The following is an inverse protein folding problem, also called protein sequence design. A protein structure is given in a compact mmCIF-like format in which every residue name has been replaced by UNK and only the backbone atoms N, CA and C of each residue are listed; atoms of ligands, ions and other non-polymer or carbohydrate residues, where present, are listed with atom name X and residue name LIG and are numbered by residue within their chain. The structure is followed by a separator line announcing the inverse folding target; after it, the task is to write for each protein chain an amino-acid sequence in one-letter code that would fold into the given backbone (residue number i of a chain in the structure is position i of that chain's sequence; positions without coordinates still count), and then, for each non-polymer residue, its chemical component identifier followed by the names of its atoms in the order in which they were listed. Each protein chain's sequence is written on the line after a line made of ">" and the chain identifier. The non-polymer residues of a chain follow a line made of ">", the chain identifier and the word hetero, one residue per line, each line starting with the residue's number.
data_IF_426047287232
#
_entry.id   IF_426047287232
#
_cell.length_a   1.000
_cell.length_b   1.000
_cell.length_c   1.000
_cell.angle_alpha   90.00
_cell.angle_beta   90.00
_cell.angle_gamma   90.00
#
_symmetry.space_group_name_H-M   'P 1'
#
loop_
_entity.id
_entity.type
_entity.pdbx_description
1 polymer ?
#
# COMPACT_ATOMS: atom_id res chain seq x y z
N UNK A 1 47.56 -40.61 -52.62
CA UNK A 1 46.03 -40.36 -51.87
C UNK A 1 45.67 -39.30 -51.16
N UNK A 2 44.93 -38.32 -52.34
CA UNK A 2 44.36 -37.21 -51.78
C UNK A 2 43.29 -37.62 -50.85
N UNK A 3 43.79 -37.39 -49.23
CA UNK A 3 42.26 -37.27 -48.23
C UNK A 3 42.31 -35.57 -48.54
N UNK A 4 41.02 -35.30 -48.37
CA UNK A 4 40.41 -33.95 -48.39
C UNK A 4 40.16 -33.77 -46.76
N UNK A 5 40.28 -33.04 -45.79
CA UNK A 5 39.89 -32.92 -44.67
C UNK A 5 38.85 -31.63 -44.90
N UNK A 6 37.44 -32.09 -44.66
CA UNK A 6 36.59 -30.90 -44.96
C UNK A 6 36.19 -30.60 -43.50
N UNK A 7 36.25 -29.38 -43.97
CA UNK A 7 35.77 -28.82 -42.10
C UNK A 7 34.51 -28.35 -42.18
N UNK A 8 34.08 -28.86 -41.57
CA UNK A 8 32.78 -28.86 -41.45
C UNK A 8 32.75 -27.57 -40.15
N UNK A 9 32.41 -26.60 -40.52
CA UNK A 9 32.24 -25.44 -39.50
C UNK A 9 30.70 -25.22 -38.93
N UNK A 10 29.94 -25.95 -38.30
CA UNK A 10 28.66 -25.92 -37.70
C UNK A 10 28.31 -25.17 -37.04
N UNK A 11 28.08 -23.80 -38.08
CA UNK A 11 27.37 -22.36 -37.53
C UNK A 11 25.80 -22.81 -36.54
N UNK A 12 26.16 -22.62 -35.28
CA UNK A 12 25.01 -23.13 -34.35
C UNK A 12 24.37 -21.71 -34.38
N UNK A 13 23.47 -21.01 -35.10
CA UNK A 13 22.68 -20.12 -35.10
C UNK A 13 21.65 -20.05 -33.42
N UNK A 14 21.85 -20.05 -32.70
CA UNK A 14 21.24 -19.73 -31.89
C UNK A 14 20.18 -18.40 -31.92
N UNK A 15 18.83 -18.95 -32.35
CA UNK A 15 17.86 -17.74 -32.66
C UNK A 15 17.54 -17.49 -31.18
N UNK A 16 18.28 -16.00 -31.10
CA UNK A 16 17.81 -15.32 -29.98
C UNK A 16 16.11 -15.06 -30.17
N UNK A 17 15.26 -16.15 -30.00
CA UNK A 17 13.70 -15.96 -29.76
C UNK A 17 13.44 -14.50 -28.88
N UNK A 18 13.21 -13.39 -28.92
CA UNK A 18 12.92 -12.75 -28.20
C UNK A 18 12.48 -13.22 -26.86
N UNK A 19 12.15 -13.44 -26.10
CA UNK A 19 11.66 -14.19 -24.46
C UNK A 19 10.05 -13.26 -24.71
N UNK A 20 9.33 -13.88 -24.98
CA UNK A 20 7.77 -13.36 -24.72
C UNK A 20 7.43 -12.72 -23.50
N UNK A 21 8.34 -11.24 -23.16
CA UNK A 21 7.76 -10.46 -21.72
C UNK A 21 5.84 -10.77 -21.74
N UNK A 22 5.02 -11.77 -21.55
CA UNK A 22 4.05 -12.33 -20.98
C UNK A 22 3.97 -10.80 -19.99
N UNK A 23 2.80 -10.16 -19.90
CA UNK A 23 2.11 -9.32 -18.64
C UNK A 23 2.06 -10.15 -18.00
N UNK A 24 2.44 -9.67 -16.74
CA UNK A 24 2.12 -10.08 -15.21
C UNK A 24 0.96 -10.46 -14.49
N UNK A 25 -0.04 -11.26 -14.92
CA UNK A 25 -1.05 -11.42 -15.00
C UNK A 25 -1.60 -12.25 -13.27
N UNK A 26 -2.26 -11.88 -12.91
CA UNK A 26 -3.09 -12.10 -11.46
C UNK A 26 -4.21 -13.11 -11.70
N UNK A 27 -4.04 -14.25 -10.64
CA UNK A 27 -5.32 -14.53 -10.73
C UNK A 27 -6.71 -14.32 -10.28
N UNK A 28 -6.36 -13.40 -8.94
CA UNK A 28 -7.34 -13.05 -8.51
C UNK A 28 -7.19 -11.27 -8.54
N UNK A 29 -6.86 -10.94 -9.69
CA UNK A 29 -7.45 -9.28 -10.56
C UNK A 29 -7.93 -9.51 -11.83
N UNK A 30 -8.97 -8.94 -12.17
CA UNK A 30 -9.68 -9.30 -13.58
C UNK A 30 -9.92 -8.29 -14.08
N UNK A 31 -9.81 -7.59 -15.19
CA UNK A 31 -10.24 -6.56 -16.21
C UNK A 31 -12.05 -6.76 -16.06
N UNK A 32 -12.58 -7.36 -15.64
CA UNK A 32 -14.13 -6.85 -15.50
C UNK A 32 -14.64 -7.61 -13.98
N UNK A 33 -15.62 -7.21 -13.52
CA UNK A 33 -16.50 -7.55 -12.22
C UNK A 33 -15.86 -6.43 -11.22
N UNK A 34 -15.56 -7.33 -9.71
CA UNK A 34 -15.20 -6.32 -8.49
C UNK A 34 -13.54 -5.61 -8.48
N UNK A 35 -13.10 -6.55 -9.60
CA UNK A 35 -11.46 -5.74 -9.26
C UNK A 35 -11.63 -5.21 -10.31
N UNK A 36 -12.36 -4.87 -11.23
CA UNK A 36 -11.77 -3.70 -12.79
C UNK A 36 -11.52 -3.21 -12.67
N UNK A 37 -11.86 -1.93 -11.56
CA UNK A 37 -11.37 -0.52 -11.57
C UNK A 37 -9.58 -0.92 -10.81
N UNK A 38 -8.89 -1.55 -10.58
CA UNK A 38 -7.66 -1.77 -9.94
C UNK A 38 -7.15 -2.19 -11.42
N UNK A 39 -7.50 -3.15 -11.98
CA UNK A 39 -6.34 -4.25 -12.85
C UNK A 39 -5.92 -3.51 -13.30
N UNK A 40 -5.99 -2.21 -14.03
CA UNK A 40 -4.87 -1.60 -15.22
C UNK A 40 -3.83 -0.35 -14.42
N UNK A 41 -4.07 -0.78 -13.29
CA UNK A 41 -3.47 0.38 -12.02
C UNK A 41 -2.45 -1.42 -11.35
N UNK A 42 -3.09 -2.48 -11.21
CA UNK A 42 -2.19 -3.06 -11.05
C UNK A 42 -1.26 -3.94 -12.23
N UNK A 43 -1.48 -3.78 -13.32
CA UNK A 43 -1.20 -4.34 -14.53
C UNK A 43 0.29 -3.11 -14.28
N UNK A 44 -0.36 -2.09 -14.28
CA UNK A 44 1.31 -1.36 -15.00
C UNK A 44 1.76 -1.03 -13.83
N UNK A 45 2.10 -0.93 -12.38
CA UNK A 45 2.65 -1.14 -11.29
C UNK A 45 3.60 -2.58 -11.12
N UNK A 46 2.61 -3.68 -11.64
CA UNK A 46 3.55 -5.14 -11.61
C UNK A 46 4.51 -4.91 -12.69
N UNK A 47 4.05 -4.49 -14.02
CA UNK A 47 5.28 -4.04 -14.93
C UNK A 47 6.54 -3.14 -15.04
N UNK A 48 6.19 -2.63 -14.27
CA UNK A 48 7.17 -1.30 -13.34
C UNK A 48 7.88 -1.89 -12.62
N UNK A 49 7.81 -3.21 -11.66
CA UNK A 49 8.29 -3.51 -10.35
C UNK A 49 7.81 -2.85 -9.61
N UNK A 50 7.31 -1.98 -9.20
CA UNK A 50 6.56 -0.86 -8.22
C UNK A 50 5.78 -2.12 -6.84
N UNK A 51 4.89 -2.23 -7.75
CA UNK A 51 4.30 -3.40 -6.56
C UNK A 51 3.80 -4.62 -7.21
N UNK A 52 3.92 -5.73 -6.94
CA UNK A 52 4.50 -7.12 -7.20
C UNK A 52 3.67 -8.14 -6.55
N UNK A 53 3.03 -8.92 -7.18
CA UNK A 53 1.82 -10.19 -6.75
C UNK A 53 3.23 -10.75 -6.00
N UNK A 54 2.46 -12.20 -5.29
CA UNK A 54 3.07 -13.49 -4.67
C UNK A 54 3.38 -14.02 -5.49
N UNK A 55 4.58 -15.25 -5.18
CA UNK A 55 4.44 -16.45 -6.09
C UNK A 55 3.62 -17.36 -6.15
N UNK A 56 2.57 -17.35 -5.26
CA UNK A 56 1.26 -18.13 -5.88
C UNK A 56 0.62 -17.66 -7.33
N UNK A 57 1.08 -16.53 -7.80
CA UNK A 57 0.21 -16.13 -8.99
C UNK A 57 -0.81 -15.27 -8.63
N UNK A 58 -0.80 -14.39 -7.09
CA UNK A 58 -2.18 -13.92 -6.86
C UNK A 58 -1.18 -12.27 -6.41
N UNK A 59 -2.33 -11.46 -6.30
CA UNK A 59 -2.56 -9.76 -6.05
C UNK A 59 -2.41 -9.93 -4.73
N UNK A 60 -3.41 -10.46 -4.06
CA UNK A 60 -4.67 -10.44 -2.89
C UNK A 60 -4.82 -8.93 -3.04
N UNK A 61 -5.93 -8.19 -3.47
CA UNK A 61 -6.08 -6.70 -3.79
C UNK A 61 -6.94 -6.27 -2.69
N UNK A 62 -7.34 -7.42 -1.40
CA UNK A 62 -8.16 -6.84 -0.52
C UNK A 62 -7.27 -6.77 0.61
N UNK A 63 -5.88 -7.13 0.66
CA UNK A 63 -5.01 -7.61 1.92
C UNK A 63 -4.82 -6.12 2.41
N UNK A 64 -4.25 -5.54 3.74
CA UNK A 64 -3.82 -4.33 3.70
C UNK A 64 -2.51 -4.30 3.37
N UNK A 65 -2.27 -3.12 3.88
CA UNK A 65 -1.13 -2.81 3.56
C UNK A 65 -0.01 -2.67 4.39
N UNK A 66 1.02 -2.91 4.93
CA UNK A 66 1.93 -2.79 6.08
C UNK A 66 2.39 -1.60 5.90
N UNK A 67 3.33 -0.93 6.82
CA UNK A 67 3.98 0.09 7.42
C UNK A 67 5.26 0.34 6.20
N UNK A 68 6.02 -1.45 6.42
CA UNK A 68 7.33 -1.51 5.81
C UNK A 68 7.38 -1.53 4.32
N UNK A 69 5.82 -2.36 3.84
CA UNK A 69 5.33 -2.08 2.81
C UNK A 69 5.09 -1.08 1.77
N UNK A 70 4.62 -0.06 2.44
CA UNK A 70 4.37 0.99 2.54
C UNK A 70 5.51 2.33 2.07
N UNK A 71 6.37 2.03 2.64
CA UNK A 71 7.97 2.52 2.91
C UNK A 71 8.41 2.01 1.81
N UNK A 72 8.91 0.89 1.45
CA UNK A 72 9.22 0.01 0.31
C UNK A 72 8.57 0.62 -1.26
N UNK A 73 7.01 0.86 -1.32
CA UNK A 73 6.69 1.72 -2.32
C UNK A 73 6.91 2.99 -2.25
N UNK A 74 6.90 3.26 -1.35
CA UNK A 74 7.09 5.01 -1.91
C UNK A 74 8.79 5.10 -2.19
N UNK A 75 9.95 4.44 -1.50
CA UNK A 75 10.76 3.95 -2.34
C UNK A 75 11.45 3.99 -3.40
N UNK A 76 10.50 2.94 -4.22
CA UNK A 76 10.61 2.08 -5.51
C UNK A 76 9.76 3.28 -6.31
N UNK A 77 8.64 3.81 -5.88
CA UNK A 77 8.37 5.07 -6.75
C UNK A 77 9.29 6.10 -7.07
N UNK A 78 10.26 6.62 -5.98
CA UNK A 78 11.10 7.91 -6.08
C UNK A 78 12.45 6.74 -6.99
N UNK A 79 12.42 5.79 -7.24
CA UNK A 79 13.74 5.22 -7.98
C UNK A 79 14.91 6.26 -7.84
N UNK A 80 15.08 5.81 -6.23
CA UNK A 80 16.53 6.61 -5.89
C UNK A 80 17.39 6.60 -6.60
N UNK A 81 18.55 7.14 -6.81
CA UNK A 81 20.07 6.88 -7.11
C UNK A 81 21.00 5.84 -6.25
N UNK A 82 21.99 5.43 -6.41
CA UNK A 82 22.63 4.84 -5.60
C UNK A 82 23.68 5.75 -4.80
N UNK A 83 24.12 7.57 -4.94
CA UNK A 83 24.69 8.00 -4.01
C UNK A 83 23.46 8.03 -3.29
N UNK A 84 22.70 8.60 -3.79
CA UNK A 84 21.26 9.24 -2.37
C UNK A 84 20.85 8.13 -1.44
N UNK A 85 20.86 6.70 -2.04
CA UNK A 85 20.79 5.50 -1.11
C UNK A 85 21.88 5.90 -0.31
N UNK A 86 23.23 5.46 -0.62
CA UNK A 86 24.66 5.62 0.08
C UNK A 86 24.23 5.94 1.19
N UNK A 87 23.99 7.65 0.65
CA UNK A 87 23.78 9.13 1.95
C UNK A 87 22.24 8.32 2.79
N UNK A 88 21.32 7.79 2.42
CA UNK A 88 20.38 8.02 3.10
C UNK A 88 21.01 6.78 4.69
N UNK A 89 21.48 5.48 3.98
CA UNK A 89 22.08 4.66 4.79
C UNK A 89 22.67 4.84 5.84
N UNK A 90 24.02 6.02 5.55
CA UNK A 90 24.96 6.30 6.09
C UNK A 90 24.44 7.64 7.14
N UNK A 91 23.22 7.99 7.20
CA UNK A 91 22.33 8.82 8.02
C UNK A 91 21.57 8.26 8.97
N UNK A 92 20.60 6.96 8.17
CA UNK A 92 19.77 6.25 8.97
C UNK A 92 19.95 5.18 9.70
N UNK A 93 20.60 4.23 9.09
CA UNK A 93 21.10 2.61 9.62
C UNK A 93 21.20 2.42 10.57
N UNK A 94 21.91 2.84 11.46
CA UNK A 94 21.81 2.81 12.86
C UNK A 94 20.73 3.00 13.78
N UNK A 95 19.77 4.01 13.08
CA UNK A 95 18.40 4.40 13.39
C UNK A 95 17.47 2.99 13.28
N UNK A 96 17.61 3.05 11.96
CA UNK A 96 16.90 1.39 11.59
C UNK A 96 16.89 0.17 12.04
N UNK A 97 18.37 0.01 12.75
CA UNK A 97 18.69 -1.13 13.35
C UNK A 97 18.19 -0.87 14.88
N UNK A 98 18.29 0.15 15.38
CA UNK A 98 18.49 0.23 16.74
C UNK A 98 16.42 0.36 16.90
N UNK A 99 15.23 0.80 16.18
CA UNK A 99 14.41 0.29 15.94
C UNK A 99 13.85 -1.18 15.61
N UNK A 100 14.93 -2.13 15.23
CA UNK A 100 14.32 -3.99 14.76
C UNK A 100 13.73 -3.89 13.54
N UNK A 101 13.97 -2.57 12.94
CA UNK A 101 13.39 -2.71 10.91
C UNK A 101 14.00 -3.85 10.45
N UNK A 102 13.22 -4.63 9.65
CA UNK A 102 14.10 -6.11 9.06
C UNK A 102 14.85 -5.66 8.21
N UNK A 103 15.63 -6.73 7.79
CA UNK A 103 16.66 -6.25 6.98
C UNK A 103 16.03 -5.76 4.92
N UNK A 104 15.06 -6.41 4.98
CA UNK A 104 14.52 -5.99 3.23
C UNK A 104 14.38 -4.45 3.51
N UNK A 105 13.88 -4.35 4.66
CA UNK A 105 12.98 -3.07 5.12
C UNK A 105 14.06 -1.90 5.59
N UNK A 106 14.73 -2.09 6.02
CA UNK A 106 16.14 -0.98 6.27
C UNK A 106 16.36 0.12 5.11
N UNK A 107 16.71 -0.54 3.59
CA UNK A 107 16.61 0.60 3.01
C UNK A 107 15.69 1.65 2.63
N UNK A 108 14.61 1.40 2.91
CA UNK A 108 13.47 1.76 2.85
C UNK A 108 13.10 2.79 3.84
N UNK A 109 13.26 2.33 4.81
CA UNK A 109 13.51 3.15 5.91
C UNK A 109 14.26 4.14 5.73
N UNK A 110 15.51 4.07 5.53
CA UNK A 110 16.26 5.11 5.26
C UNK A 110 16.40 6.06 4.29
N UNK A 111 15.76 5.92 3.34
CA UNK A 111 15.23 6.94 2.26
C UNK A 111 14.05 7.37 3.06
N UNK A 112 13.08 6.86 3.54
CA UNK A 112 11.89 7.59 3.87
C UNK A 112 12.28 8.12 4.83
N UNK A 113 13.15 8.35 5.94
CA UNK A 113 13.59 9.27 7.22
C UNK A 113 14.20 10.61 6.08
N UNK A 114 15.32 9.99 5.53
CA UNK A 114 16.42 10.96 4.46
C UNK A 114 15.27 11.99 3.82
N UNK A 115 14.55 11.60 3.08
CA UNK A 115 13.69 12.75 2.54
C UNK A 115 12.97 13.41 2.95
N UNK A 116 12.49 12.78 4.80
CA UNK A 116 11.41 13.57 5.70
C UNK A 116 10.05 12.57 5.37
N UNK A 117 9.96 11.91 4.45
CA UNK A 117 8.46 11.04 4.57
C UNK A 117 8.01 10.93 5.68
N UNK A 118 8.85 10.23 6.22
CA UNK A 118 8.64 9.78 7.89
C UNK A 118 9.82 10.09 8.56
N UNK A 119 9.16 10.69 10.38
CA UNK A 119 10.31 11.13 10.89
C UNK A 119 10.63 9.95 11.84
N UNK A 120 11.93 10.35 12.58
CA UNK A 120 12.06 9.46 13.78
C UNK A 120 11.00 9.16 14.64
N UNK A 121 10.26 9.96 15.11
CA UNK A 121 8.99 10.28 16.08
C UNK A 121 8.42 8.57 15.09
N UNK A 122 7.87 9.07 14.03
CA UNK A 122 6.88 8.25 13.75
C UNK A 122 7.68 6.92 13.40
N UNK A 123 9.10 6.75 13.15
CA UNK A 123 9.38 5.04 13.09
C UNK A 123 9.27 4.44 14.72
N UNK A 124 9.69 5.13 15.55
CA UNK A 124 9.71 4.71 17.02
C UNK A 124 8.06 4.23 17.32
N UNK A 125 7.66 5.54 17.12
CA UNK A 125 5.63 5.14 17.29
C UNK A 125 5.85 3.60 16.52
N UNK A 126 6.00 3.26 15.21
CA UNK A 126 5.60 2.49 14.16
C UNK A 126 6.58 0.80 14.85
N UNK A 127 7.10 1.24 16.10
CA UNK A 127 7.59 -0.34 16.63
C UNK A 127 7.14 -0.52 17.75
N UNK A 128 6.76 0.71 18.23
CA UNK A 128 6.11 0.59 20.04
C UNK A 128 4.60 0.19 19.75
N UNK A 129 4.09 0.64 18.63
CA UNK A 129 2.57 0.14 18.31
C UNK A 129 2.70 -1.44 17.33
N UNK A 130 3.22 -2.14 17.21
CA UNK A 130 3.53 -3.15 16.36
C UNK A 130 3.23 -2.84 15.15
N UNK A 131 3.57 -1.80 14.71
CA UNK A 131 3.34 -1.68 12.84
C UNK A 131 4.49 -2.31 12.00
N UNK A 132 6.10 -2.43 12.51
CA UNK A 132 6.95 -3.20 12.33
C UNK A 132 6.58 -4.47 11.97
N UNK A 133 5.72 -5.02 13.39
CA UNK A 133 5.80 -6.62 13.05
C UNK A 133 4.23 -7.01 12.18
N UNK A 134 3.53 -6.23 11.54
CA UNK A 134 2.30 -6.21 11.50
C UNK A 134 1.73 -6.80 12.23
N UNK A 135 1.52 -6.36 13.42
CA UNK A 135 0.05 -6.48 14.24
C UNK A 135 -0.59 -5.13 14.44
N UNK A 136 -0.39 -4.31 13.69
CA UNK A 136 -1.01 -3.05 13.07
C UNK A 136 -0.97 -2.77 11.95
N UNK A 137 -1.42 -1.93 10.89
CA UNK A 137 -1.79 -1.72 10.04
C UNK A 137 -1.85 0.11 9.55
N UNK A 138 -1.54 0.94 8.84
CA UNK A 138 -1.93 2.56 9.03
C UNK A 138 -2.94 2.42 7.93
N UNK A 139 -3.52 3.54 8.52
CA UNK A 139 -4.60 3.72 8.19
C UNK A 139 -4.36 4.49 6.96
N UNK A 140 -6.05 5.19 6.48
CA UNK A 140 -5.76 5.68 5.18
C UNK A 140 -5.44 7.30 5.19
N UNK A 141 -5.64 7.65 6.42
CA UNK A 141 -5.06 9.06 7.23
C UNK A 141 -3.50 9.12 6.94
N UNK A 142 -3.14 8.35 7.39
CA UNK A 142 -1.17 8.20 7.46
C UNK A 142 -0.85 7.97 6.17
N UNK A 143 -1.50 7.08 5.38
CA UNK A 143 -1.07 6.64 4.29
C UNK A 143 -1.09 8.24 2.83
N UNK A 144 -2.38 8.96 3.17
CA UNK A 144 -2.20 10.28 2.43
C UNK A 144 -1.39 11.54 2.82
N UNK A 145 -0.67 11.14 4.04
CA UNK A 145 0.33 12.12 4.71
C UNK A 145 1.34 11.79 4.00
N UNK A 146 1.61 10.10 4.18
CA UNK A 146 3.14 9.20 3.48
C UNK A 146 3.04 9.97 2.26
N UNK A 147 2.06 9.86 1.35
CA UNK A 147 2.29 10.17 0.06
C UNK A 147 2.66 12.20 -0.32
N UNK A 148 1.68 12.63 0.66
CA UNK A 148 2.01 14.00 0.39
C UNK A 148 3.52 14.44 0.58
N UNK A 149 3.78 14.02 1.76
CA UNK A 149 5.24 13.98 2.11
C UNK A 149 6.22 13.83 0.85
N UNK A 150 6.11 12.57 0.58
CA UNK A 150 7.24 11.73 -0.46
C UNK A 150 6.84 12.70 -2.08
N UNK A 151 5.76 13.10 -2.15
CA UNK A 151 5.32 13.95 -3.24
C UNK A 151 5.92 15.32 -3.19
N UNK A 152 6.49 15.76 -2.07
CA UNK A 152 6.30 17.22 -1.83
C UNK A 152 5.27 18.10 -2.27
N UNK A 153 4.16 17.15 -1.75
CA UNK A 153 2.82 18.10 -2.18
C UNK A 153 2.67 19.32 -0.74
N UNK A 154 2.61 20.16 -1.31
CA UNK A 154 2.69 21.44 -0.20
C UNK A 154 0.86 21.78 0.66
N UNK A 155 0.65 22.17 1.87
CA UNK A 155 -0.40 22.00 2.70
C UNK A 155 -1.56 23.04 2.02
N UNK A 156 -2.55 22.77 2.01
CA UNK A 156 -3.81 23.85 1.90
C UNK A 156 -4.81 24.54 2.83
N UNK A 157 -5.49 25.52 2.78
CA UNK A 157 -6.32 25.97 3.91
C UNK A 157 -7.43 25.87 2.80
N UNK A 158 -7.57 25.53 1.49
CA UNK A 158 -8.87 25.78 0.94
C UNK A 158 -9.59 24.51 0.60
N UNK A 159 -10.54 24.09 1.16
CA UNK A 159 -11.39 22.81 0.78
C UNK A 159 -12.39 22.54 0.60
N UNK A 160 -12.05 23.52 -0.59
CA UNK A 160 -14.14 24.36 -1.07
C UNK A 160 -13.74 22.52 -2.55
N UNK A 161 -12.59 21.91 -2.96
CA UNK A 161 -12.66 21.03 -3.47
C UNK A 161 -13.09 19.58 -2.85
N UNK A 162 -13.03 18.98 -1.79
CA UNK A 162 -13.35 17.82 -1.22
C UNK A 162 -15.18 17.61 -1.03
N UNK A 163 -15.46 16.50 -1.05
CA UNK A 163 -16.83 16.40 -1.04
C UNK A 163 -17.15 15.10 -0.48
N UNK A 164 -16.51 14.78 0.65
CA UNK A 164 -16.62 13.69 1.31
C UNK A 164 -17.50 14.16 2.40
N UNK A 165 -18.40 12.70 2.46
CA UNK A 165 -19.47 12.59 3.61
C UNK A 165 -19.19 12.51 4.98
N UNK A 166 -18.05 12.04 4.63
CA UNK A 166 -17.37 12.05 6.40
C UNK A 166 -16.51 12.98 6.85
N UNK A 167 -16.15 14.18 6.50
CA UNK A 167 -14.67 15.23 6.32
C UNK A 167 -14.72 15.81 7.92
N UNK A 168 -15.47 15.67 8.69
CA UNK A 168 -15.69 15.65 10.22
C UNK A 168 -14.88 14.64 10.83
N UNK A 169 -14.45 13.64 10.09
CA UNK A 169 -14.04 12.27 10.87
C UNK A 169 -12.67 12.10 9.96
N UNK A 170 -12.12 13.07 9.56
CA UNK A 170 -10.71 13.22 8.70
C UNK A 170 -10.12 13.99 9.34
N UNK A 171 -8.73 13.25 9.94
CA UNK A 171 -7.99 13.77 10.82
C UNK A 171 -7.22 14.92 10.31
N UNK A 172 -7.07 16.16 11.44
CA UNK A 172 -6.34 17.24 11.05
C UNK A 172 -5.33 17.39 9.89
N UNK A 173 -3.94 16.88 10.11
CA UNK A 173 -2.72 16.27 9.91
C UNK A 173 -3.44 16.27 8.24
N UNK A 174 -4.43 14.95 7.99
CA UNK A 174 -4.37 14.85 6.81
C UNK A 174 -5.08 15.75 6.43
N UNK A 175 -6.29 16.72 6.32
CA UNK A 175 -6.91 17.49 5.97
C UNK A 175 -5.99 18.82 5.42
N UNK A 176 -4.71 19.16 5.60
CA UNK A 176 -3.88 19.79 6.13
C UNK A 176 -3.75 19.64 4.25
N UNK A 177 -3.19 18.40 3.77
CA UNK A 177 -2.64 17.68 2.52
C UNK A 177 -3.97 17.26 1.51
N UNK A 178 -5.01 17.30 2.30
CA UNK A 178 -6.21 16.34 0.82
C UNK A 178 -6.23 17.46 0.09
N UNK A 179 -6.50 18.40 0.49
CA UNK A 179 -7.40 19.12 -1.02
C UNK A 179 -6.35 19.69 -2.35
N UNK A 180 -4.46 19.26 -1.75
CA UNK A 180 -3.83 19.76 -2.79
C UNK A 180 -3.43 17.96 -3.02
N UNK A 181 -3.88 16.77 -2.53
CA UNK A 181 -3.50 15.66 -3.25
C UNK A 181 -5.16 15.19 -3.96
N UNK A 182 -6.29 16.06 -3.68
CA UNK A 182 -7.20 15.98 -4.89
C UNK A 182 -7.09 16.45 -6.01
N UNK A 183 -6.48 17.84 -5.80
CA UNK A 183 -6.01 18.84 -7.20
C UNK A 183 -4.91 17.68 -8.02
N UNK A 184 -4.30 17.16 -7.38
CA UNK A 184 -2.83 16.34 -8.03
C UNK A 184 -3.23 15.39 -8.61
N UNK A 185 -5.15 14.79 -8.37
CA UNK A 185 -5.50 14.02 -9.14
C UNK A 185 -4.71 12.61 -8.05
N UNK A 186 -4.09 12.40 -7.28
CA UNK A 186 -3.83 11.69 -6.43
C UNK A 186 -4.91 10.59 -5.43
N UNK A 187 -6.00 11.57 -5.37
CA UNK A 187 -7.41 11.44 -4.71
C UNK A 187 -8.35 11.58 -5.09
N UNK A 188 -9.24 10.92 -5.00
CA UNK A 188 -10.45 11.55 -5.83
C UNK A 188 -10.77 12.50 -4.94
N UNK A 189 -12.01 13.51 -4.97
CA UNK A 189 -12.72 14.75 -4.38
C UNK A 189 -13.56 14.03 -3.32
N UNK A 190 -14.53 12.80 -3.65
CA UNK A 190 -15.93 12.28 -3.49
C UNK A 190 -15.26 10.66 -2.28
N UNK A 191 -14.28 10.14 -2.44
CA UNK A 191 -13.82 8.69 -2.34
C UNK A 191 -14.57 8.00 -2.41
N UNK A 192 -14.90 6.79 -1.59
CA UNK A 192 -15.28 5.04 -1.65
C UNK A 192 -16.94 6.06 -1.30
N UNK A 193 -17.93 5.16 -1.81
CA UNK A 193 -19.34 5.18 -1.25
C UNK A 193 -19.67 6.83 -0.78
N UNK A 194 -18.99 7.88 -1.62
CA UNK A 194 -18.53 9.15 -0.74
C UNK A 194 -17.74 9.60 -0.05
N UNK A 195 -17.47 8.70 0.71
CA UNK A 195 -16.37 8.72 2.50
C UNK A 195 -15.08 8.94 1.87
N UNK A 196 -13.88 9.57 2.23
CA UNK A 196 -12.88 9.53 2.62
C UNK A 196 -12.18 8.16 3.37
N UNK A 197 -12.51 8.03 4.27
CA UNK A 197 -12.94 6.29 5.23
C UNK A 197 -11.06 6.29 5.67
N UNK A 198 -11.10 7.67 6.53
CA UNK A 198 -9.37 8.27 6.65
C UNK A 198 -9.25 6.75 8.21
N UNK A 199 -9.87 6.16 8.29
CA UNK A 199 -9.03 5.52 9.75
C UNK A 199 -9.44 3.79 9.20
N UNK A 200 -9.46 3.51 8.33
CA UNK A 200 -9.88 2.05 7.77
C UNK A 200 -8.28 1.68 6.94
N UNK A 201 -7.56 0.82 7.30
CA UNK A 201 -6.71 0.20 6.77
C UNK A 201 -6.70 0.40 5.00
N UNK A 202 -5.86 0.85 4.17
CA UNK A 202 -5.91 0.89 2.89
C UNK A 202 -5.57 -0.44 2.08
N UNK A 203 -6.12 -1.42 1.36
CA UNK A 203 -6.13 -2.61 0.74
C UNK A 203 -5.03 -2.24 -0.59
N UNK A 204 -4.67 -3.45 -0.87
CA UNK A 204 -3.74 -3.73 -2.43
C UNK A 204 -4.06 -3.51 -3.44
N UNK A 205 -5.18 -3.06 -3.59
CA UNK A 205 -5.79 -2.78 -5.11
C UNK A 205 -5.79 -0.73 -4.65
N UNK A 206 -5.99 -0.66 -3.37
CA UNK A 206 -6.12 0.98 -3.25
C UNK A 206 -4.72 1.55 -3.42
N UNK A 207 -3.89 0.63 -3.34
CA UNK A 207 -2.49 1.65 -2.87
C UNK A 207 -1.78 1.51 -3.58
N UNK A 208 -2.25 0.95 -4.75
CA UNK A 208 -2.27 0.58 -6.29
C UNK A 208 -2.18 1.85 -7.65
N UNK A 209 -4.00 2.05 -7.40
CA UNK A 209 -4.33 3.09 -7.70
C UNK A 209 -4.22 4.26 -7.18
N UNK A 210 -3.48 4.24 -5.58
CA UNK A 210 -3.04 5.38 -5.20
C UNK A 210 -1.51 5.81 -6.06
N UNK A 211 -0.86 4.84 -6.00
CA UNK A 211 0.77 4.83 -6.62
C UNK A 211 0.70 4.61 -8.04
N UNK A 212 0.03 4.45 -8.62
CA UNK A 212 0.10 4.77 -10.07
C UNK A 212 -0.43 5.93 -10.38
N UNK A 213 -1.03 6.76 -9.77
CA UNK A 213 -1.79 8.09 -9.75
C UNK A 213 -0.50 8.89 -9.22
N UNK A 214 -0.08 8.65 -7.90
CA UNK A 214 1.24 9.39 -7.35
C UNK A 214 2.32 9.13 -8.36
N UNK A 215 2.79 7.89 -9.05
CA UNK A 215 3.79 7.96 -10.61
C UNK A 215 3.84 9.01 -11.13
N UNK A 216 2.13 9.04 -11.68
CA UNK A 216 2.01 9.74 -12.95
C UNK A 216 2.31 11.47 -12.24
N UNK A 217 2.27 11.67 -11.37
CA UNK A 217 2.51 12.81 -10.91
C UNK A 217 3.76 13.54 -10.62
N UNK A 218 4.44 12.38 -9.97
CA UNK A 218 6.01 12.02 -9.83
C UNK A 218 6.93 13.00 -10.96
N UNK A 219 6.84 11.87 -12.29
CA UNK A 219 7.36 11.91 -13.36
C UNK A 219 6.97 13.35 -14.33
N UNK A 220 5.41 13.97 -14.20
CA UNK A 220 5.70 15.51 -14.30
C UNK A 220 5.92 16.87 -13.36
N UNK A 221 6.26 15.92 -12.42
CA UNK A 221 6.82 17.31 -11.32
C UNK A 221 8.26 16.70 -10.83
N UNK A 222 9.28 16.19 -11.68
CA UNK A 222 10.80 15.19 -10.81
C UNK A 222 10.94 16.81 -10.02
N UNK A 223 11.45 18.10 -10.35
CA UNK A 223 12.52 19.24 -10.33
C UNK A 223 11.60 19.93 -8.96
N UNK A 224 10.08 19.26 -8.85
CA UNK A 224 9.48 19.63 -7.53
C UNK A 224 9.66 18.64 -6.61
N UNK A 225 9.78 17.35 -6.55
CA UNK A 225 9.74 16.94 -5.51
C UNK A 225 10.82 16.19 -4.90
N UNK A 226 12.35 16.32 -6.22
CA UNK A 226 13.42 16.08 -5.36
C UNK A 226 13.65 17.44 -4.83
N UNK A 227 13.09 18.48 -4.34
CA UNK A 227 14.32 19.64 -3.89
C UNK A 227 13.65 18.86 -2.20
N UNK A 228 15.10 18.71 -1.60
CA UNK A 228 15.30 18.56 0.17
C UNK A 228 14.23 19.81 0.95
N UNK A 229 13.63 18.47 2.36
CA UNK A 229 12.12 19.66 2.89
C UNK A 229 13.42 19.38 4.10
N UNK A 230 12.81 20.63 5.37
CA UNK A 230 13.44 20.67 6.79
C UNK A 230 12.40 19.64 6.96
N UNK A 231 12.95 18.42 7.83
CA UNK A 231 12.45 17.58 8.84
C UNK A 231 11.86 17.92 10.15
N UNK A 232 10.51 18.62 10.14
CA UNK A 232 9.63 18.54 11.37
C UNK A 232 9.29 17.37 12.15
N UNK A 233 9.45 17.38 13.65
CA UNK A 233 9.35 16.02 14.61
C UNK A 233 7.84 15.47 14.63
N UNK A 234 7.08 15.48 14.01
CA UNK A 234 5.86 15.42 14.43
C UNK A 234 5.55 13.97 14.09
N UNK A 235 4.69 12.90 14.63
CA UNK A 235 4.02 11.63 14.96
C UNK A 235 3.47 11.94 13.43
N UNK A 236 3.42 10.85 12.50
CA UNK A 236 2.62 10.73 11.39
C UNK A 236 1.74 9.79 11.63
N UNK A 237 1.87 8.51 12.45
CA UNK A 237 1.05 7.68 12.48
C UNK A 237 -0.41 7.95 13.06
N UNK A 238 -1.44 7.78 12.58
CA UNK A 238 -2.87 8.77 12.83
C UNK A 238 -3.41 7.95 13.89
N UNK A 239 -3.42 7.77 14.66
CA UNK A 239 -5.05 7.37 15.84
C UNK A 239 -6.03 8.02 15.42
N UNK A 240 -7.24 6.88 15.70
CA UNK A 240 -8.66 6.88 15.45
C UNK A 240 -9.20 7.44 16.41
N UNK A 241 -8.72 7.87 17.56
CA UNK A 241 -9.12 8.86 18.71
C UNK A 241 -8.62 10.22 18.78
N UNK A 242 -7.26 10.88 17.26
CA UNK A 242 -7.41 11.82 17.51
C UNK A 242 -8.19 12.65 16.42
N UNK A 243 -9.46 11.82 15.65
CA UNK A 243 -10.04 12.69 15.03
C UNK A 243 -11.50 13.14 15.76
N UNK A 244 -11.35 14.53 15.53
CA UNK A 244 -12.26 15.46 16.36
C UNK A 244 -13.86 15.36 16.22
N UNK A 245 -14.29 14.88 17.42
CA UNK A 245 -15.42 14.84 18.32
C UNK A 245 -15.16 16.14 19.21
N UNK A 246 -15.64 17.19 18.56
CA UNK A 246 -15.73 18.44 19.47
C UNK A 246 -16.95 18.84 19.38
N UNK A 247 -17.78 17.88 20.56
CA UNK A 247 -19.14 18.66 20.68
C UNK A 247 -19.28 19.68 22.33
N UNK A 248 -19.04 20.87 22.10
CA UNK A 248 -19.40 21.70 23.36
C UNK A 248 -18.03 22.00 24.08
N UNK A 249 -17.49 23.40 24.39
CA UNK A 249 -18.13 24.45 24.63
C UNK A 249 -18.56 25.71 23.71
N UNK A 250 -19.62 26.34 24.20
CA UNK A 250 -20.36 27.87 24.03
C UNK A 250 -19.75 28.60 24.46
N UNK A 251 -19.06 30.02 23.56
CA UNK A 251 -19.06 31.27 24.41
C UNK A 251 -18.98 32.18 23.02
N UNK A 252 -20.56 32.62 22.72
CA UNK A 252 -20.71 33.61 21.56
C UNK A 252 -20.22 34.65 21.68
N UNK A 253 -19.71 35.62 20.29
CA UNK A 253 -19.91 37.19 20.50
C UNK A 253 -19.77 37.51 18.80
N UNK A 254 -21.42 37.13 18.06
CA UNK A 254 -21.58 38.62 16.82
C UNK A 254 -20.52 39.45 16.59
N UNK A 255 -20.79 39.66 15.33
CA UNK A 255 -21.81 40.33 14.17
C UNK A 255 -20.96 40.19 13.13
N UNK A 256 -22.38 39.96 12.07
CA UNK A 256 -22.20 41.17 10.81
C UNK A 256 -20.88 40.89 9.57
N UNK A 257 -21.35 41.40 8.50
CA UNK A 257 -22.57 41.67 7.79
C UNK A 257 -22.03 41.33 6.36
N UNK A 258 -23.05 40.68 5.18
CA UNK A 258 -23.01 41.15 3.40
C UNK A 258 -21.66 41.17 2.79
N UNK A 259 -21.91 41.26 1.19
CA UNK A 259 -22.86 40.83 0.25
C UNK A 259 -22.15 40.09 -0.57
N UNK A 260 -23.11 39.47 -1.73
CA UNK A 260 -22.70 39.55 -3.59
C UNK A 260 -21.05 39.42 -4.07
N UNK A 261 -21.19 38.22 -4.71
CA UNK A 261 -21.91 38.58 -6.15
C UNK A 261 -21.20 37.31 -6.89
N UNK A 262 -22.26 36.74 -8.09
CA UNK A 262 -22.51 36.03 -8.92
C UNK A 262 -21.27 36.56 -10.30
N UNK A 263 -20.33 35.52 -10.61
CA UNK A 263 -20.29 35.51 -11.77
C UNK A 263 -20.08 33.85 -12.74
N UNK A 264 -20.91 33.70 -13.51
CA UNK A 264 -20.93 32.70 -14.47
C UNK A 264 -19.51 32.52 -15.19
N UNK A 265 -19.07 31.20 -15.18
CA UNK A 265 -18.14 30.39 -16.65
C UNK A 265 -18.58 28.92 -16.68
N UNK A 266 -18.88 29.16 -18.00
CA UNK A 266 -19.59 27.80 -18.62
C UNK A 266 -18.12 27.53 -19.40
N UNK A 267 -18.18 26.04 -19.28
CA UNK A 267 -17.87 24.83 -20.57
C UNK A 267 -16.61 24.44 -20.21
N UNK A 268 -16.23 23.47 -19.59
CA UNK A 268 -14.90 22.71 -20.02
C UNK A 268 -15.46 21.35 -19.53
N UNK A 269 -16.39 20.27 -21.27
CA UNK A 269 -16.19 18.62 -21.53
C UNK A 269 -15.52 18.05 -20.12
N UNK A 270 -17.11 17.50 -19.27
CA UNK A 270 -16.79 16.33 -18.18
C UNK A 270 -16.95 15.01 -19.15
N UNK A 271 -15.37 14.54 -19.12
CA UNK A 271 -15.16 12.84 -19.39
C UNK A 271 -15.53 12.43 -17.86
N UNK A 272 -16.66 11.98 -17.68
CA UNK A 272 -17.23 11.28 -16.78
C UNK A 272 -16.27 10.20 -16.19
N UNK A 273 -15.50 10.69 -14.85
CA UNK A 273 -15.08 9.24 -14.51
C UNK A 273 -15.49 8.46 -13.48
N UNK A 274 -15.27 7.01 -14.27
CA UNK A 274 -16.01 6.13 -13.59
C UNK A 274 -16.44 5.90 -12.26
N UNK A 275 -17.47 6.13 -11.75
CA UNK A 275 -18.00 5.85 -10.62
C UNK A 275 -18.50 4.43 -10.07
N UNK A 276 -17.82 3.44 -10.76
CA UNK A 276 -18.63 2.06 -10.18
C UNK A 276 -17.92 1.71 -8.91
N UNK A 277 -18.99 1.58 -8.15
CA UNK A 277 -19.17 1.40 -6.74
C UNK A 277 -17.73 0.72 -6.43
N UNK A 278 -17.37 1.55 -5.21
CA UNK A 278 -16.11 0.96 -4.58
C UNK A 278 -16.05 0.64 -2.73
N UNK A 279 -16.66 -0.29 -2.95
CA UNK A 279 -17.54 -1.14 -1.55
C UNK A 279 -16.42 -0.58 -0.34
N UNK A 280 -16.62 -0.35 0.72
CA UNK A 280 -15.43 -0.12 1.76
C UNK A 280 -15.13 -1.22 2.37
N UNK A 281 -13.50 -0.56 2.52
CA UNK A 281 -12.81 -1.77 3.26
C UNK A 281 -13.67 -2.36 4.54
N UNK A 282 -13.92 -3.71 4.58
CA UNK A 282 -14.48 -4.44 5.91
C UNK A 282 -12.96 -4.34 6.37
N UNK A 283 -13.10 -4.33 7.82
CA UNK A 283 -12.50 -3.91 9.03
C UNK A 283 -11.49 -4.82 8.85
N UNK A 284 -10.21 -4.69 9.24
CA UNK A 284 -9.05 -6.13 9.81
C UNK A 284 -9.65 -6.62 10.60
N UNK A 285 -10.40 -7.48 10.91
CA UNK A 285 -11.13 -8.63 12.01
C UNK A 285 -10.03 -9.33 11.82
N UNK A 286 -9.09 -9.83 13.07
CA UNK A 286 -7.85 -10.41 13.00
C UNK A 286 -9.10 -11.95 13.46
N UNK A 287 -8.62 -12.42 13.31
CA UNK A 287 -9.38 -14.03 13.63
C UNK A 287 -7.94 -15.14 14.12
N UNK A 288 -8.40 -15.46 15.12
CA UNK A 288 -7.80 -16.98 15.58
C UNK A 288 -8.47 -18.05 15.00
N UNK A 289 -7.77 -19.01 14.48
CA UNK A 289 -8.03 -20.33 13.87
C UNK A 289 -6.77 -21.43 14.45
N UNK A 290 -8.00 -22.60 14.90
CA UNK A 290 -7.01 -24.20 14.95
C UNK A 290 -7.34 -24.72 13.20
N UNK A 291 -6.16 -25.65 12.94
CA UNK A 291 -6.29 -26.07 11.95
C UNK A 291 -5.28 -27.49 11.53
N UNK A 292 -5.98 -28.53 10.69
CA UNK A 292 -5.20 -29.38 10.49
C UNK A 292 -4.39 -29.42 8.83
N UNK A 293 -3.12 -29.63 9.37
CA UNK A 293 -1.70 -29.80 8.15
C UNK A 293 -2.34 -30.97 7.20
N UNK A 294 -2.85 -30.94 6.17
CA UNK A 294 -3.62 -31.78 5.09
C UNK A 294 -2.49 -31.69 3.98
N UNK A 295 -1.52 -30.70 3.66
CA UNK A 295 -0.80 -30.88 2.64
C UNK A 295 0.62 -30.45 2.62
N UNK A 296 1.67 -30.41 2.19
CA UNK A 296 2.79 -29.96 2.56
C UNK A 296 3.64 -29.85 1.17
N UNK A 297 3.79 -28.58 0.73
CA UNK A 297 4.53 -28.20 -0.46
C UNK A 297 6.05 -27.71 0.03
N UNK A 298 7.18 -28.31 -0.95
CA UNK A 298 8.72 -28.02 0.00
C UNK A 298 9.43 -27.63 -1.32
N UNK A 299 9.44 -26.89 -1.10
CA UNK A 299 10.06 -25.77 -2.75
C UNK A 299 12.00 -25.41 -2.31
N UNK A 300 12.51 -25.45 -3.68
CA UNK A 300 13.93 -25.09 -2.85
C UNK A 300 14.31 -24.05 -1.72
N UNK A 301 13.73 -23.01 -1.81
CA UNK A 301 14.15 -21.55 -0.79
C UNK A 301 12.58 -21.50 0.09
N UNK A 302 11.56 -22.23 -0.03
CA UNK A 302 10.11 -21.81 1.25
C UNK A 302 9.57 -23.33 0.56
N UNK A 303 9.20 -23.51 2.33
CA UNK A 303 7.94 -24.62 2.64
C UNK A 303 6.68 -23.66 2.97
N UNK A 304 5.69 -24.64 2.51
CA UNK A 304 4.42 -24.03 2.18
C UNK A 304 3.25 -25.42 2.50
N UNK A 305 2.49 -24.72 3.31
CA UNK A 305 1.82 -26.12 4.13
C UNK A 305 0.17 -25.70 3.61
N UNK A 306 -0.69 -26.41 3.48
CA UNK A 306 -1.70 -26.34 3.14
C UNK A 306 -2.88 -26.65 4.54
N UNK A 307 -3.76 -25.32 5.31
CA UNK A 307 -3.95 -26.25 6.60
C UNK A 307 -6.24 -25.99 6.16
N UNK A 308 -6.13 -27.19 6.64
CA UNK A 308 -7.57 -27.07 6.77
C UNK A 308 -8.04 -26.70 8.00
N UNK A 309 -8.73 -25.58 8.28
CA UNK A 309 -9.77 -24.73 9.09
C UNK A 309 -10.65 -26.21 9.93
N UNK A 310 -10.53 -26.25 11.48
CA UNK A 310 -11.26 -27.21 12.06
C UNK A 310 -11.44 -26.52 13.15
N UNK A 311 -11.32 -24.69 13.76
CA UNK A 311 -11.64 -24.11 14.44
C UNK A 311 -11.47 -22.68 13.92
N UNK A 312 -12.53 -21.48 14.43
CA UNK A 312 -12.16 -20.17 14.10
C UNK A 312 -12.84 -19.47 15.22
N UNK A 313 -12.48 -18.23 15.31
CA UNK A 313 -13.02 -17.47 16.48
C UNK A 313 -14.19 -16.20 15.50
N UNK A 314 -14.22 -16.59 14.43
CA UNK A 314 -14.91 -15.79 13.37
C UNK A 314 -16.37 -16.45 12.84
N UNK A 315 -17.34 -15.90 12.79
CA UNK A 315 -18.87 -16.38 11.97
C UNK A 315 -18.74 -16.12 10.28
N UNK A 316 -17.46 -15.52 10.00
CA UNK A 316 -17.34 -15.58 8.46
C UNK A 316 -16.71 -16.40 7.57
N UNK A 317 -15.68 -16.90 8.65
CA UNK A 317 -14.29 -17.62 8.62
C UNK A 317 -13.98 -18.86 8.89
N UNK A 318 -14.30 -20.31 8.55
CA UNK A 318 -14.41 -21.68 9.90
C UNK A 318 -14.17 -22.69 9.21
N UNK A 319 -14.83 -23.69 9.73
CA UNK A 319 -14.39 -25.03 9.34
C UNK A 319 -14.32 -25.54 7.92
N UNK A 320 -13.55 -26.07 7.39
CA UNK A 320 -13.80 -26.93 6.30
C UNK A 320 -12.92 -26.07 5.22
N UNK A 321 -12.90 -24.81 5.32
CA UNK A 321 -12.13 -24.02 4.84
C UNK A 321 -10.76 -24.34 4.32
N UNK A 322 -9.83 -24.17 3.55
CA UNK A 322 -8.14 -23.94 3.21
C UNK A 322 -7.62 -23.22 3.09
N UNK A 323 -6.47 -22.71 3.72
CA UNK A 323 -5.43 -21.81 3.96
C UNK A 323 -3.69 -22.17 3.78
N UNK A 324 -3.04 -21.22 2.91
CA UNK A 324 -2.21 -21.78 2.51
C UNK A 324 -0.76 -20.85 3.48
N UNK A 325 0.01 -21.15 3.79
CA UNK A 325 0.86 -20.70 4.60
C UNK A 325 2.40 -21.48 4.44
N UNK A 326 2.67 -19.54 4.62
CA UNK A 326 4.68 -19.70 4.82
C UNK A 326 5.17 -20.04 6.29
N UNK A 327 5.79 -21.49 5.90
CA UNK A 327 6.50 -21.66 7.73
C UNK A 327 7.94 -22.50 7.66
N UNK A 328 8.67 -21.70 8.47
CA UNK A 328 10.24 -21.92 8.40
C UNK A 328 10.50 -22.77 9.47
N UNK A 329 9.22 -23.43 9.86
CA UNK A 329 9.48 -24.57 10.93
C UNK A 329 9.07 -26.11 9.80
N UNK A 330 9.55 -27.01 10.10
CA UNK A 330 9.34 -28.39 9.82
C UNK A 330 7.77 -28.95 10.34
N UNK A 331 6.70 -29.34 9.47
CA UNK A 331 5.13 -29.51 9.82
C UNK A 331 4.82 -31.33 8.97
N UNK A 332 4.66 -31.90 9.62
CA UNK A 332 3.60 -32.91 9.03
C UNK A 332 2.55 -33.18 8.62
N UNK A 333 1.95 -34.09 7.79
CA UNK A 333 0.42 -34.51 7.58
C UNK A 333 0.01 -34.79 8.78
N UNK A 334 -1.26 -33.99 9.08
CA UNK A 334 -2.12 -34.27 10.27
C UNK A 334 -2.05 -33.13 11.68
N UNK A 335 -0.68 -32.81 11.83
CA UNK A 335 -0.43 -31.49 12.51
C UNK A 335 -1.42 -30.68 12.89
N UNK A 336 -1.49 -30.50 14.04
CA UNK A 336 -2.70 -29.66 14.52
C UNK A 336 -1.77 -28.08 15.10
N UNK A 337 -2.68 -27.13 14.14
CA UNK A 337 -1.61 -25.97 14.44
C UNK A 337 -2.63 -24.87 14.61
N UNK A 338 -2.02 -23.87 15.61
CA UNK A 338 -3.07 -22.92 15.49
C UNK A 338 -2.53 -21.07 14.89
N UNK A 339 -3.17 -20.58 14.86
CA UNK A 339 -2.39 -19.62 14.13
C UNK A 339 -3.62 -17.89 14.00
N UNK A 340 -3.28 -17.26 13.87
CA UNK A 340 -4.09 -15.87 13.47
C UNK A 340 -4.13 -15.52 12.06
N UNK A 341 -4.96 -15.27 11.44
CA UNK A 341 -5.44 -14.01 10.07
C UNK A 341 -5.57 -12.74 10.09
N UNK A 342 -5.87 -12.37 8.67
CA UNK A 342 -6.74 -11.11 8.67
C UNK A 342 -7.44 -11.16 8.01
N UNK A 343 -9.03 -11.31 8.59
CA UNK A 343 -10.07 -11.98 7.54
C UNK A 343 -10.37 -11.17 6.25
N UNK A 344 -10.08 -11.03 5.04
CA UNK A 344 -10.75 -10.70 4.43
C UNK A 344 -12.23 -11.37 3.55
N UNK A 345 -12.36 -11.07 2.31
CA UNK A 345 -13.73 -11.28 1.81
C UNK A 345 -14.35 -12.52 2.05
N UNK A 346 -13.87 -13.54 1.37
CA UNK A 346 -14.11 -15.05 1.71
C UNK A 346 -12.49 -15.78 1.88
N UNK A 347 -11.42 -15.13 2.60
CA UNK A 347 -9.75 -15.78 2.84
C UNK A 347 -9.40 -15.24 3.98
N UNK A 348 -8.40 -16.33 4.92
CA UNK A 348 -7.22 -15.50 5.47
C UNK A 348 -6.25 -15.16 5.12
N UNK A 349 -5.93 -13.56 5.22
CA UNK A 349 -4.30 -13.63 4.89
C UNK A 349 -3.16 -13.21 6.27
N UNK A 350 -2.11 -12.49 5.88
CA UNK A 350 -0.87 -12.51 6.93
C UNK A 350 -1.48 -13.02 8.14
N UNK A 351 -1.21 -15.05 7.67
CA UNK A 351 -1.64 -15.76 8.72
C UNK A 351 -0.24 -15.96 9.07
N UNK A 352 -0.37 -15.99 10.61
CA UNK A 352 0.70 -16.37 11.78
C UNK A 352 0.59 -17.57 12.12
N UNK A 353 1.31 -18.51 12.42
CA UNK A 353 1.32 -19.62 13.14
C UNK A 353 1.92 -19.58 14.80
N UNK A 354 1.03 -19.81 16.02
CA UNK A 354 2.07 -19.63 16.96
C UNK A 354 3.26 -20.44 17.31
#
# INVERSE_FOLDING_TARGET
>A
MKKKIITISLVLSILLAPGSIFAKSFTDVKNSGKTEWAYKYVEELSNKNILNGYEDGTFRPNNPVSFLETMQIIKTLSNPSDDEMKLSREAYMEMANANGVIDWAKDAICFNLYHGTITEKTLINARERGFLDNKLYPNRNSIAVYFARALNIEKSQDKSNLKYKDMKKIHPLTMDYLPNLVNSNIFTSTGSEGNFNGNLAIRRSEIAVLTSKSLEYFNKNLDKVRKPKDVNTEDLLVKPEDNRASENNSLSKDNNNEKDSILVNKDLNNKTIDDRDLEAAEANIPINFKGQVIEIIESKNVNFIRIKVTESDSDRFGPGQVITVNTFRKHNINDIVEGYGILGENSLTNIKLK
#
